data_IF_978720257600
#
_entry.id   IF_978720257600
#
_cell.length_a   1.000
_cell.length_b   1.000
_cell.length_c   1.000
_cell.angle_alpha   90.00
_cell.angle_beta   90.00
_cell.angle_gamma   90.00
#
_symmetry.space_group_name_H-M   'P 1'
#
loop_
_entity.id
_entity.type
_entity.pdbx_description
1 polymer ?
#
# COMPACT_ATOMS: atom_id res chain seq x y z
N UNK A 1 20.48 -13.94 16.42
CA UNK A 1 18.87 -14.14 16.33
C UNK A 1 17.95 -13.28 17.09
N UNK A 2 17.73 -12.27 16.57
CA UNK A 2 16.77 -11.65 17.27
C UNK A 2 15.54 -12.86 17.09
N UNK A 3 15.32 -13.80 17.52
CA UNK A 3 14.04 -14.46 18.03
C UNK A 3 12.67 -13.85 17.31
N UNK A 4 11.97 -13.90 16.80
CA UNK A 4 11.39 -12.98 16.21
C UNK A 4 10.81 -12.11 16.55
N UNK A 5 10.81 -10.54 16.47
CA UNK A 5 10.45 -9.47 16.97
C UNK A 5 9.16 -8.66 16.23
N UNK A 6 7.90 -8.84 16.56
CA UNK A 6 7.00 -8.38 15.92
C UNK A 6 6.05 -7.13 16.31
N UNK A 7 6.32 -6.22 15.40
CA UNK A 7 5.64 -4.87 16.68
C UNK A 7 4.46 -4.31 15.13
N UNK A 8 4.33 -3.14 15.75
CA UNK A 8 3.55 -2.16 14.75
C UNK A 8 4.49 -0.85 14.86
N UNK A 9 4.38 -0.63 13.55
CA UNK A 9 5.22 0.91 13.12
C UNK A 9 4.38 1.73 11.77
N UNK A 10 4.26 2.63 11.52
CA UNK A 10 4.46 3.29 10.00
C UNK A 10 5.60 3.50 9.61
N UNK A 11 5.67 2.12 8.25
CA UNK A 11 6.30 2.08 7.46
C UNK A 11 6.64 2.90 6.54
N UNK A 12 7.42 2.96 5.57
CA UNK A 12 7.56 3.91 3.93
C UNK A 12 6.33 4.58 3.49
N UNK A 13 5.84 5.11 4.28
CA UNK A 13 4.34 6.16 3.88
C UNK A 13 3.47 5.13 4.43
N UNK A 14 3.38 3.99 4.70
CA UNK A 14 2.41 2.91 4.90
C UNK A 14 2.11 2.94 6.28
N UNK A 15 1.06 3.34 6.67
CA UNK A 15 0.30 3.13 8.55
C UNK A 15 -0.09 1.94 8.64
N UNK A 16 0.48 1.51 9.96
CA UNK A 16 -0.08 0.25 10.62
C UNK A 16 0.27 -1.05 10.55
N UNK A 17 1.95 -1.04 9.99
CA UNK A 17 2.56 -2.17 9.51
C UNK A 17 2.47 -3.21 10.17
N UNK A 18 2.42 -4.73 10.43
CA UNK A 18 2.97 -5.44 11.05
C UNK A 18 4.63 -5.70 10.70
N UNK A 19 5.78 -5.25 11.32
CA UNK A 19 6.60 -5.75 10.75
C UNK A 19 7.63 -6.77 11.68
N UNK A 20 7.85 -8.12 10.92
CA UNK A 20 8.39 -9.24 11.60
C UNK A 20 9.61 -9.15 11.44
N UNK A 21 11.09 -9.29 12.10
CA UNK A 21 12.26 -10.21 11.74
C UNK A 21 12.55 -11.74 12.06
N UNK A 22 12.51 -12.07 11.29
CA UNK A 22 12.54 -13.13 10.77
C UNK A 22 13.91 -13.84 10.95
N UNK A 23 15.06 -12.97 10.73
CA UNK A 23 16.04 -13.22 11.08
C UNK A 23 17.05 -12.08 11.28
N UNK A 24 18.20 -12.18 11.65
CA UNK A 24 19.42 -11.50 12.22
C UNK A 24 19.40 -9.94 10.95
N UNK A 25 19.01 -10.92 9.59
CA UNK A 25 19.28 -9.82 8.48
C UNK A 25 17.86 -9.28 7.47
N UNK A 26 17.26 -10.34 7.94
CA UNK A 26 15.40 -10.33 7.35
C UNK A 26 14.18 -10.12 8.01
N UNK A 27 14.03 -8.87 7.11
CA UNK A 27 12.84 -8.38 7.46
C UNK A 27 11.37 -8.25 6.84
N UNK A 28 10.45 -8.57 7.44
CA UNK A 28 9.14 -8.43 6.68
C UNK A 28 7.93 -6.97 7.02
N UNK A 29 7.49 -6.56 6.33
CA UNK A 29 6.22 -5.75 6.54
C UNK A 29 4.97 -6.29 6.33
N UNK A 30 4.20 -6.79 6.84
CA UNK A 30 2.73 -7.43 6.63
C UNK A 30 1.68 -6.13 6.67
N UNK A 31 0.50 -6.17 5.95
CA UNK A 31 -0.26 -5.19 5.72
C UNK A 31 -1.40 -5.48 6.40
N UNK A 32 -1.67 -5.42 7.85
CA UNK A 32 -3.33 -6.09 8.48
C UNK A 32 -4.57 -5.95 7.49
N UNK A 33 -4.73 -4.62 6.84
CA UNK A 33 -5.71 -4.29 5.82
C UNK A 33 -5.93 -5.15 4.32
N UNK A 34 -4.96 -5.51 3.37
CA UNK A 34 -5.31 -6.25 2.72
C UNK A 34 -4.61 -7.46 2.77
N UNK A 35 -3.98 -8.23 4.15
CA UNK A 35 -3.68 -9.38 4.25
C UNK A 35 -2.35 -10.07 3.49
N UNK A 36 -1.32 -9.24 3.00
CA UNK A 36 -0.04 -9.50 2.31
C UNK A 36 1.18 -8.78 2.98
N UNK A 37 2.18 -9.11 2.54
CA UNK A 37 3.49 -8.65 3.01
C UNK A 37 3.65 -7.44 1.64
N UNK A 38 3.58 -6.55 2.32
CA UNK A 38 4.30 -5.14 1.46
C UNK A 38 5.55 -5.39 0.97
N UNK A 39 6.49 -5.52 1.88
CA UNK A 39 8.46 -5.88 1.63
C UNK A 39 8.35 -6.61 2.24
N UNK A 40 9.69 -7.58 1.72
CA UNK A 40 10.72 -8.16 2.96
C UNK A 40 12.36 -7.53 2.20
N UNK A 41 13.33 -7.81 2.79
CA UNK A 41 14.44 -6.55 2.49
C UNK A 41 15.38 -7.34 3.77
N UNK A 42 16.49 -7.04 3.41
CA UNK A 42 17.46 -7.92 4.48
C UNK A 42 18.23 -6.16 4.75
N UNK A 43 18.92 -6.04 5.66
CA UNK A 43 19.27 -4.71 6.69
C UNK A 43 18.73 -4.40 7.13
N UNK A 44 18.17 -2.95 7.63
CA UNK A 44 17.45 -2.55 9.09
C UNK A 44 16.68 -1.32 8.61
N UNK A 45 15.88 -0.99 10.06
CA UNK A 45 14.96 0.51 9.58
C UNK A 45 15.46 1.33 10.01
N UNK A 46 15.20 2.44 9.16
CA UNK A 46 15.79 3.63 9.70
C UNK A 46 14.94 4.24 10.16
N UNK A 47 14.83 4.38 12.20
CA UNK A 47 13.93 4.47 12.94
C UNK A 47 14.15 6.47 12.49
N UNK A 48 13.20 6.89 12.04
CA UNK A 48 12.94 8.29 12.05
C UNK A 48 11.83 8.84 12.64
N UNK A 49 11.26 10.28 12.80
CA UNK A 49 10.14 10.17 13.50
C UNK A 49 9.94 10.65 14.44
N UNK A 50 8.36 11.67 15.35
CA UNK A 50 8.62 11.95 16.42
C UNK A 50 8.91 11.54 18.08
N UNK A 51 8.98 10.02 18.04
CA UNK A 51 9.49 9.21 18.88
C UNK A 51 10.81 8.87 18.56
N UNK A 52 11.49 9.04 17.71
CA UNK A 52 13.24 8.53 17.62
C UNK A 52 13.93 9.79 17.32
N UNK A 53 13.55 10.74 16.60
CA UNK A 53 14.57 11.82 16.98
C UNK A 53 13.70 13.49 16.59
N UNK A 54 12.63 13.63 16.30
CA UNK A 54 11.73 14.11 16.87
C UNK A 54 11.47 14.98 15.57
N UNK A 55 12.25 14.30 14.97
CA UNK A 55 11.52 14.63 12.97
C UNK A 55 9.91 14.37 12.72
N UNK A 56 9.71 14.77 11.81
CA UNK A 56 8.30 14.81 11.08
C UNK A 56 8.28 13.51 10.01
N UNK A 57 9.48 13.21 9.62
CA UNK A 57 9.65 11.82 8.62
C UNK A 57 9.11 10.64 9.26
N UNK A 58 8.20 9.98 8.37
CA UNK A 58 8.32 8.14 8.89
C UNK A 58 9.45 7.32 9.02
N UNK A 59 9.66 6.07 9.46
CA UNK A 59 10.47 5.33 9.84
C UNK A 59 10.12 4.48 8.09
N UNK A 60 12.05 4.27 7.47
CA UNK A 60 12.23 3.97 6.28
C UNK A 60 12.64 2.21 5.85
N UNK A 61 12.65 1.40 5.55
CA UNK A 61 13.74 0.17 4.80
C UNK A 61 14.64 0.92 4.53
N UNK A 62 15.98 0.40 5.58
CA UNK A 62 17.37 0.51 4.41
C UNK A 62 17.87 -1.16 4.22
N UNK A 63 18.29 -1.20 3.15
CA UNK A 63 19.19 -2.29 2.37
C UNK A 63 18.30 -2.69 1.48
N UNK A 64 18.76 -4.02 1.04
CA UNK A 64 18.51 -5.16 0.00
C UNK A 64 16.87 -5.73 -0.42
N UNK A 65 16.19 -5.23 -1.31
CA UNK A 65 14.71 -5.89 -0.76
C UNK A 65 14.57 -7.21 -1.62
N UNK A 66 13.72 -7.88 -0.89
CA UNK A 66 13.31 -9.15 -1.74
C UNK A 66 12.19 -9.11 -2.41
N UNK A 67 10.94 -8.59 -2.06
CA UNK A 67 10.14 -8.38 -2.25
C UNK A 67 9.76 -7.29 -1.77
N UNK A 68 8.77 -6.17 -2.79
CA UNK A 68 8.15 -4.88 -2.89
C UNK A 68 6.84 -5.12 -3.52
N UNK A 69 5.38 -5.54 -2.94
CA UNK A 69 4.39 -4.01 -3.07
C UNK A 69 4.78 -3.04 -3.71
N UNK A 70 3.93 -3.34 -5.20
CA UNK A 70 3.78 -1.90 -6.05
C UNK A 70 3.05 -1.07 -5.30
N UNK A 71 2.87 -0.23 -4.46
CA UNK A 71 1.95 0.66 -3.59
C UNK A 71 2.08 2.23 -3.90
N UNK A 72 2.36 2.65 -5.50
CA UNK A 72 1.93 3.69 -5.77
C UNK A 72 0.91 3.87 -7.20
N UNK A 73 -0.18 4.41 -6.58
CA UNK A 73 -1.04 4.43 -7.67
C UNK A 73 -0.83 6.13 -8.67
N UNK A 74 -0.47 6.65 -7.93
CA UNK A 74 0.17 8.15 -8.76
C UNK A 74 0.94 8.87 -8.15
N UNK A 75 1.82 9.39 -8.73
CA UNK A 75 3.04 10.45 -8.26
C UNK A 75 3.10 11.50 -9.42
N UNK A 76 2.91 12.78 -8.90
CA UNK A 76 2.86 13.72 -9.85
C UNK A 76 4.39 14.19 -10.08
N UNK A 77 4.07 14.47 -11.80
CA UNK A 77 5.18 14.96 -12.27
C UNK A 77 5.77 16.58 -11.97
N UNK A 78 7.26 16.93 -11.98
CA UNK A 78 7.44 18.04 -11.81
C UNK A 78 6.83 19.20 -12.80
N UNK A 79 6.14 20.45 -12.37
CA UNK A 79 4.94 21.17 -13.38
C UNK A 79 5.46 21.03 -14.72
N UNK A 80 6.56 21.66 -14.88
CA UNK A 80 7.27 21.66 -15.75
C UNK A 80 7.15 20.30 -16.86
N UNK A 81 6.82 18.59 -16.81
CA UNK A 81 6.45 17.77 -17.37
C UNK A 81 4.90 17.18 -17.13
N UNK A 82 3.99 18.12 -17.18
CA UNK A 82 2.53 17.88 -17.28
C UNK A 82 1.68 17.73 -18.56
N UNK A 83 1.22 16.29 -18.25
CA UNK A 83 0.63 15.78 -19.28
C UNK A 83 -1.00 16.59 -19.46
N UNK A 84 -1.51 16.64 -20.35
CA UNK A 84 -3.27 17.34 -20.43
C UNK A 84 -3.88 16.21 -19.49
N UNK A 85 -3.69 15.44 -18.89
CA UNK A 85 -4.51 14.15 -18.08
C UNK A 85 -4.58 15.11 -16.87
N UNK A 86 -4.03 16.28 -16.57
CA UNK A 86 -4.12 17.38 -15.38
C UNK A 86 -4.51 18.38 -15.76
N UNK A 87 -5.56 18.93 -14.42
CA UNK A 87 -6.12 20.51 -15.36
C UNK A 87 -5.72 21.91 -13.78
N UNK A 88 -4.95 22.51 -14.50
CA UNK A 88 -5.00 23.64 -13.40
C UNK A 88 -5.31 24.80 -13.90
N UNK A 89 -6.00 25.64 -13.05
CA UNK A 89 -6.98 26.73 -13.02
C UNK A 89 -6.20 27.99 -12.26
N UNK A 90 -5.42 29.01 -12.48
CA UNK A 90 -4.36 29.80 -11.73
C UNK A 90 -3.40 29.48 -11.27
N UNK A 91 -2.99 27.99 -11.90
CA UNK A 91 -1.46 27.40 -11.38
C UNK A 91 -0.54 28.03 -12.59
N UNK A 92 0.56 28.03 -11.73
CA UNK A 92 1.76 28.30 -12.52
C UNK A 92 2.47 27.22 -11.93
N UNK A 93 3.66 27.59 -13.22
CA UNK A 93 5.07 26.33 -12.44
C UNK A 93 6.20 27.96 -12.02
N UNK A 94 6.69 27.42 -10.67
CA UNK A 94 7.77 28.35 -10.14
C UNK A 94 8.37 27.52 -9.53
N UNK A 95 9.90 27.57 -9.99
CA UNK A 95 11.22 26.88 -9.26
C UNK A 95 10.81 25.21 -9.15
N UNK A 96 10.05 24.49 -10.26
CA UNK A 96 9.80 23.19 -10.19
C UNK A 96 8.56 22.59 -9.24
N UNK A 97 8.19 24.00 -8.62
CA UNK A 97 6.55 23.80 -7.55
C UNK A 97 5.46 24.38 -8.48
N UNK A 98 3.87 23.66 -7.99
CA UNK A 98 2.52 24.19 -7.96
C UNK A 98 2.71 25.81 -7.12
N UNK A 99 2.28 26.69 -8.33
CA UNK A 99 2.11 27.90 -7.33
C UNK A 99 0.75 28.58 -7.93
N UNK A 100 -0.15 28.63 -6.46
CA UNK A 100 -1.58 28.97 -6.39
C UNK A 100 -1.57 30.71 -6.37
N UNK A 101 -2.03 31.41 -7.66
CA UNK A 101 -2.18 32.77 -8.04
C UNK A 101 -3.39 33.43 -7.80
N UNK A 102 -4.69 32.87 -7.02
CA UNK A 102 -5.80 33.57 -7.01
C UNK A 102 -6.84 32.52 -5.70
N UNK A 103 -7.53 33.35 -5.25
CA UNK A 103 -8.54 32.52 -4.64
C UNK A 103 -9.43 31.43 -5.36
N UNK A 104 -9.87 30.49 -5.33
CA UNK A 104 -10.46 29.21 -5.83
C UNK A 104 -9.63 29.12 -6.97
N UNK A 105 -8.02 29.09 -6.90
CA UNK A 105 -7.11 28.60 -7.99
C UNK A 105 -7.13 27.04 -7.92
N UNK A 106 -7.03 25.96 -8.65
CA UNK A 106 -7.27 24.62 -8.50
C UNK A 106 -6.03 23.94 -9.54
N UNK A 107 -5.85 22.88 -8.83
CA UNK A 107 -5.19 22.10 -9.38
C UNK A 107 -5.41 20.62 -9.17
N UNK A 108 -6.23 19.97 -10.38
CA UNK A 108 -7.17 18.39 -10.65
C UNK A 108 -6.19 17.36 -10.93
N UNK A 109 -6.12 16.32 -10.12
CA UNK A 109 -5.28 15.36 -11.02
C UNK A 109 -6.30 14.60 -11.59
N UNK A 110 -5.63 13.53 -12.72
CA UNK A 110 -5.65 12.68 -13.54
C UNK A 110 -6.93 11.74 -12.94
N UNK A 111 -7.93 11.47 -13.85
CA UNK A 111 -8.72 10.01 -13.40
C UNK A 111 -7.65 8.93 -12.69
N UNK A 112 -8.03 8.49 -11.80
CA UNK A 112 -6.95 7.00 -10.95
C UNK A 112 -8.58 6.06 -10.87
N UNK A 113 -7.77 4.77 -10.84
CA UNK A 113 -8.98 3.34 -10.43
C UNK A 113 -8.24 2.88 -9.41
N UNK A 114 -8.92 3.29 -8.06
CA UNK A 114 -9.42 3.25 -6.90
C UNK A 114 -9.93 1.89 -6.42
N UNK A 115 -11.12 0.82 -7.47
CA UNK A 115 -11.63 -0.07 -7.11
C UNK A 115 -11.19 -1.12 -6.66
N UNK A 116 -10.03 -1.86 -7.07
CA UNK A 116 -9.06 -2.53 -6.76
C UNK A 116 -7.66 -2.50 -5.41
N UNK A 117 -7.90 -0.98 -4.99
CA UNK A 117 -7.22 -0.31 -3.78
C UNK A 117 -7.34 -0.19 -2.62
N UNK A 118 -6.68 -0.76 -1.41
CA UNK A 118 -7.34 -0.43 -0.12
C UNK A 118 -6.09 0.90 0.27
N UNK A 119 -6.47 1.58 1.65
CA UNK A 119 -5.67 2.27 2.56
C UNK A 119 -5.36 3.28 1.45
N UNK A 120 -5.70 4.46 0.77
CA UNK A 120 -5.29 5.24 -0.19
C UNK A 120 -4.90 6.21 0.48
N UNK A 121 -3.80 6.58 0.84
CA UNK A 121 -3.13 7.77 1.33
C UNK A 121 -2.68 8.72 0.02
N UNK A 122 -3.35 9.64 -0.27
CA UNK A 122 -2.83 11.02 -0.45
C UNK A 122 -2.01 11.91 0.64
N UNK A 123 -0.48 12.28 0.11
CA UNK A 123 0.68 12.58 0.15
C UNK A 123 1.02 13.96 -0.35
N UNK A 124 0.96 15.07 -0.01
CA UNK A 124 1.52 15.95 -0.44
C UNK A 124 2.44 17.30 0.51
N UNK A 125 3.59 18.19 -0.70
CA UNK A 125 3.84 19.16 0.69
C UNK A 125 3.28 20.42 0.15
N UNK A 126 2.89 21.68 1.36
CA UNK A 126 2.43 22.86 0.92
C UNK A 126 3.62 23.54 1.88
N UNK A 127 3.45 24.73 0.69
CA UNK A 127 4.27 26.05 1.45
C UNK A 127 3.31 27.24 1.69
N UNK A 128 3.66 27.92 2.99
CA UNK A 128 3.03 28.93 3.62
C UNK A 128 1.98 28.09 4.84
N UNK A 129 1.79 28.62 6.18
CA UNK A 129 0.68 28.54 7.26
C UNK A 129 -0.07 29.31 6.75
N UNK A 130 -0.37 30.09 6.17
CA UNK A 130 -1.77 31.14 5.77
C UNK A 130 -2.75 30.40 4.74
N UNK A 131 -3.94 30.29 5.79
CA UNK A 131 -5.07 29.46 4.79
C UNK A 131 -4.34 28.14 4.25
N UNK A 132 -5.13 27.51 4.28
CA UNK A 132 -5.36 25.84 3.92
C UNK A 132 -5.80 26.00 2.76
N UNK A 133 -4.73 24.62 1.92
CA UNK A 133 -5.77 23.67 0.47
C UNK A 133 -6.89 23.23 0.90
N UNK A 134 -8.02 23.76 0.44
CA UNK A 134 -9.14 22.52 0.57
C UNK A 134 -8.99 21.84 -0.48
N UNK A 135 -9.17 20.19 -0.17
CA UNK A 135 -9.11 19.07 -0.77
C UNK A 135 -10.43 18.16 -1.33
N UNK A 136 -10.49 18.18 -1.96
CA UNK A 136 -12.26 17.78 -2.69
C UNK A 136 -11.34 16.26 -3.34
N UNK A 137 -12.66 15.22 -3.36
CA UNK A 137 -12.51 14.21 -3.59
C UNK A 137 -13.75 14.20 -4.21
N UNK A 138 -13.55 13.28 -5.80
CA UNK A 138 -14.73 12.95 -6.45
C UNK A 138 -14.74 11.46 -7.06
N UNK A 139 -15.75 10.53 -6.63
CA UNK A 139 -16.07 9.24 -7.21
C UNK A 139 -16.59 9.18 -8.53
N UNK A 140 -16.93 10.07 -9.09
CA UNK A 140 -17.59 10.18 -10.11
C UNK A 140 -16.78 10.73 -11.69
N UNK A 141 -15.58 10.84 -11.81
CA UNK A 141 -14.68 11.19 -12.38
C UNK A 141 -14.82 13.03 -12.42
N UNK A 142 -14.93 13.74 -11.35
CA UNK A 142 -15.02 14.84 -11.24
C UNK A 142 -16.63 15.76 -11.57
N UNK A 143 -17.36 14.85 -12.03
CA UNK A 143 -18.79 15.81 -11.74
C UNK A 143 -19.63 16.10 -10.51
N UNK A 144 -19.50 15.49 -9.89
CA UNK A 144 -19.60 16.11 -8.11
C UNK A 144 -18.57 15.77 -7.98
N UNK A 145 -18.07 16.71 -6.56
CA UNK A 145 -16.93 16.82 -5.18
C UNK A 145 -17.21 16.60 -4.17
N UNK A 146 -18.44 15.78 -4.01
CA UNK A 146 -18.93 15.68 -2.19
C UNK A 146 -18.48 13.83 -1.77
N UNK A 147 -17.25 13.01 -2.02
CA UNK A 147 -16.99 11.86 -1.80
C UNK A 147 -16.07 11.78 -0.61
N UNK A 148 -15.52 12.75 -0.05
CA UNK A 148 -15.06 13.55 0.45
C UNK A 148 -14.36 15.19 0.76
N UNK A 149 -13.87 15.75 1.67
CA UNK A 149 -13.54 17.34 1.37
C UNK A 149 -12.69 17.52 2.73
N UNK A 150 -11.42 17.56 2.69
CA UNK A 150 -10.56 18.47 3.72
C UNK A 150 -9.58 19.19 3.60
N UNK A 151 -9.81 19.83 4.80
CA UNK A 151 -8.21 20.98 5.08
C UNK A 151 -6.84 20.54 5.04
N UNK A 152 -6.04 21.06 4.39
CA UNK A 152 -4.31 20.56 4.89
C UNK A 152 -4.15 21.11 6.23
N UNK A 153 -3.68 20.47 7.09
CA UNK A 153 -2.95 20.75 7.91
C UNK A 153 -1.50 21.86 7.99
N UNK A 154 -2.01 22.64 9.05
CA UNK A 154 -0.92 23.85 9.59
C UNK A 154 -0.07 23.15 10.78
N UNK A 155 1.20 23.26 10.53
CA UNK A 155 1.91 22.50 11.57
C UNK A 155 3.28 23.21 11.29
N UNK A 156 3.39 24.46 10.31
CA UNK A 156 4.68 25.03 9.87
C UNK A 156 4.91 26.64 11.05
N UNK A 157 6.23 26.58 11.67
CA UNK A 157 6.70 27.77 12.48
C UNK A 157 6.53 29.09 11.96
N UNK A 158 6.87 29.20 10.97
CA UNK A 158 6.36 30.22 9.65
C UNK A 158 6.21 30.15 8.50
N UNK A 159 6.05 31.19 7.89
CA UNK A 159 5.46 31.37 6.15
C UNK A 159 6.36 30.99 5.27
N UNK A 160 7.22 30.50 5.51
CA UNK A 160 8.57 30.43 5.32
C UNK A 160 8.88 28.89 4.86
N UNK A 161 8.09 27.61 5.57
CA UNK A 161 8.59 26.50 6.01
C UNK A 161 7.30 25.45 4.59
N UNK A 162 8.43 24.49 4.15
CA UNK A 162 7.31 23.16 3.72
C UNK A 162 7.04 22.56 5.11
N UNK A 163 5.35 22.27 4.55
CA UNK A 163 4.86 21.17 5.48
C UNK A 163 4.16 20.05 4.97
N UNK A 164 4.70 19.19 5.27
CA UNK A 164 3.91 17.65 5.04
C UNK A 164 2.48 17.54 5.33
N UNK A 165 1.64 17.30 4.19
CA UNK A 165 0.15 16.26 4.78
C UNK A 165 0.41 15.27 4.34
N UNK A 166 -0.76 14.66 4.95
CA UNK A 166 -0.95 13.19 4.86
C UNK A 166 -2.19 12.81 5.23
N UNK A 167 -3.28 12.31 4.23
CA UNK A 167 -4.27 12.15 4.44
C UNK A 167 -5.00 10.98 3.83
N UNK A 168 -5.83 9.68 4.29
CA UNK A 168 -6.47 9.12 3.75
C UNK A 168 -7.88 9.26 3.12
N UNK A 169 -7.85 8.63 1.83
CA UNK A 169 -8.87 8.44 0.79
C UNK A 169 -10.08 7.80 0.96
N UNK A 170 -10.95 8.15 1.38
CA UNK A 170 -12.00 7.25 1.53
C UNK A 170 -12.85 6.91 0.03
N UNK A 171 -12.62 6.43 -0.63
CA UNK A 171 -13.16 6.11 -1.82
C UNK A 171 -12.29 4.62 -2.94
N UNK A 172 -13.14 4.08 -3.27
CA UNK A 172 -13.25 2.93 -4.10
C UNK A 172 -13.46 2.96 -5.78
N UNK A 173 -13.48 4.04 -5.76
CA UNK A 173 -14.07 3.99 -7.46
C UNK A 173 -13.36 3.82 -8.51
N UNK A 174 -13.56 3.62 -9.83
CA UNK A 174 -12.35 3.42 -10.78
C UNK A 174 -12.16 4.50 -11.55
N UNK A 175 -13.15 5.35 -10.83
CA UNK A 175 -13.52 6.95 -11.79
C UNK A 175 -13.00 7.84 -10.71
N UNK A 176 -11.87 8.04 -9.72
CA UNK A 176 -11.46 8.82 -8.38
C UNK A 176 -10.73 9.94 -9.33
N UNK A 177 -11.13 11.35 -8.99
CA UNK A 177 -10.35 12.77 -8.81
C UNK A 177 -10.39 13.46 -7.99
N UNK A 178 -9.05 13.81 -7.54
CA UNK A 178 -9.07 14.52 -6.48
C UNK A 178 -8.52 16.28 -7.13
N UNK A 179 -8.71 16.93 -6.27
CA UNK A 179 -8.32 18.68 -6.50
C UNK A 179 -8.11 19.34 -5.13
N UNK A 180 -6.97 20.12 -5.83
CA UNK A 180 -6.31 21.01 -4.96
C UNK A 180 -6.92 22.32 -4.97
N UNK A 181 -7.49 23.22 -4.39
CA UNK A 181 -8.55 24.33 -4.01
C UNK A 181 -7.22 25.31 -3.34
N UNK A 182 -7.28 26.47 -3.71
CA UNK A 182 -6.66 27.40 -2.47
C UNK A 182 -7.79 28.49 -2.13
N UNK A 183 -8.25 28.55 -0.86
CA UNK A 183 -9.04 29.07 -0.55
C UNK A 183 -8.83 30.29 0.13
N UNK A 184 -7.65 31.19 0.07
CA UNK A 184 -7.71 32.82 0.01
C UNK A 184 -6.06 33.02 -0.60
N UNK A 185 -6.29 33.64 -1.34
CA UNK A 185 -5.15 34.13 -2.24
C UNK A 185 -4.26 35.40 -1.19
N UNK A 186 -4.57 35.67 0.15
CA UNK A 186 -4.09 36.66 0.66
C UNK A 186 -2.68 36.14 1.22
N UNK A 187 -2.56 34.50 1.23
CA UNK A 187 -1.60 33.34 1.33
C UNK A 187 -1.00 32.89 0.35
N UNK A 188 -0.18 33.14 -0.56
CA UNK A 188 0.72 32.51 -1.89
C UNK A 188 0.87 31.22 -1.10
N UNK A 189 0.22 29.90 -1.43
CA UNK A 189 -0.03 28.65 -1.46
C UNK A 189 1.22 28.20 -2.37
N UNK A 190 2.11 26.93 -2.41
CA UNK A 190 2.73 26.45 -3.59
C UNK A 190 2.48 24.71 -2.74
N UNK A 191 2.28 23.44 -3.59
CA UNK A 191 2.65 22.22 -3.88
C UNK A 191 3.70 22.08 -4.63
N UNK A 192 4.20 20.32 -3.95
CA UNK A 192 5.11 19.66 -4.83
C UNK A 192 4.55 18.36 -3.52
N UNK A 193 5.60 17.36 -4.65
CA UNK A 193 5.42 15.78 -3.93
C UNK A 193 4.14 15.41 -3.75
N UNK A 194 3.39 16.06 -4.55
CA UNK A 194 1.57 14.77 -4.67
C UNK A 194 1.95 13.84 -4.94
N UNK A 195 1.50 12.89 -4.16
CA UNK A 195 1.48 11.02 -4.23
C UNK A 195 0.71 10.67 -3.83
N UNK A 196 -0.31 9.66 -4.58
CA UNK A 196 -1.28 8.60 -3.96
C UNK A 196 -0.69 7.17 -3.90
N UNK A 197 -0.74 6.81 -2.71
CA UNK A 197 -0.01 5.39 -1.95
C UNK A 197 -1.23 5.00 -1.78
N UNK A 198 -1.55 3.61 -2.15
CA UNK A 198 -2.19 2.78 -1.23
C UNK A 198 -1.57 1.12 -1.13
N UNK A 199 -2.60 0.38 -1.15
CA UNK A 199 -2.19 -1.77 -1.40
C UNK A 199 -3.57 -1.79 -1.90
N UNK A 200 -2.85 -3.05 -3.00
CA UNK A 200 -3.82 -3.56 -3.77
C UNK A 200 -4.36 -4.38 -2.93
N UNK A 201 -5.72 -4.57 -3.50
CA UNK A 201 -6.30 -6.45 -2.85
C UNK A 201 -5.62 -7.11 -3.81
N UNK A 202 -5.53 -8.18 -2.31
CA UNK A 202 -4.48 -9.29 -2.94
C UNK A 202 -5.67 -10.35 -2.58
N UNK A 203 -6.66 -10.65 -1.87
CA UNK A 203 -7.96 -11.73 -1.88
C UNK A 203 -9.18 -11.11 -2.60
N UNK A 204 -9.67 -11.94 -3.60
CA UNK A 204 -10.63 -11.61 -3.60
C UNK A 204 -11.64 -12.82 -3.82
N UNK A 205 -13.00 -13.08 -4.01
CA UNK A 205 -13.70 -13.93 -4.42
C UNK A 205 -14.68 -13.79 -5.09
N UNK A 206 -14.94 -15.76 -6.02
CA UNK A 206 -15.72 -15.50 -6.89
C UNK A 206 -17.21 -16.04 -6.14
N UNK A 207 -18.45 -15.69 -6.59
CA UNK A 207 -19.27 -17.00 -5.88
C UNK A 207 -19.80 -16.20 -7.33
N UNK A 208 -20.86 -17.62 -7.76
CA UNK A 208 -21.52 -17.83 -8.85
C UNK A 208 -20.93 -16.70 -9.69
N UNK A 209 -20.01 -16.64 -10.39
CA UNK A 209 -19.45 -16.30 -11.53
C UNK A 209 -19.33 -14.12 -11.29
N UNK A 210 -19.28 -13.85 -9.82
CA UNK A 210 -19.16 -12.48 -9.42
C UNK A 210 -18.28 -12.88 -8.72
N UNK A 211 -17.49 -12.26 -9.19
CA UNK A 211 -16.05 -11.57 -8.35
C UNK A 211 -16.32 -9.79 -7.41
N UNK A 212 -15.58 -10.62 -6.05
CA UNK A 212 -16.44 -9.90 -5.13
C UNK A 212 -15.10 -9.22 -4.32
N UNK A 213 -14.69 -8.10 -3.82
CA UNK A 213 -13.79 -7.90 -2.67
C UNK A 213 -13.82 -8.68 -1.64
N UNK A 214 -13.53 -8.91 -0.44
CA UNK A 214 -13.40 -9.56 0.58
C UNK A 214 -12.97 -8.72 1.84
N UNK A 215 -13.69 -8.38 3.14
CA UNK A 215 -13.03 -7.68 4.30
C UNK A 215 -11.85 -8.37 4.67
N UNK A 216 -11.06 -8.20 5.01
CA UNK A 216 -9.86 -8.83 6.16
C UNK A 216 -9.77 -8.77 7.56
N UNK A 217 -10.75 -9.68 8.03
CA UNK A 217 -10.78 -9.52 9.55
C UNK A 217 -9.11 -10.43 10.30
N UNK A 218 -8.44 -9.23 10.38
CA UNK A 218 -7.06 -9.57 11.41
C UNK A 218 -7.32 -10.15 12.48
N UNK A 219 -6.64 -11.99 12.83
CA UNK A 219 -6.98 -12.31 13.73
C UNK A 219 -5.03 -12.48 14.64
N UNK A 220 -4.96 -11.64 14.24
CA UNK A 220 -3.15 -11.70 15.62
C UNK A 220 -2.11 -12.76 14.60
N UNK A 221 -1.21 -12.53 15.36
CA UNK A 221 -0.27 -13.92 14.83
C UNK A 221 0.12 -14.43 16.16
N UNK A 222 0.80 -15.64 15.54
CA UNK A 222 1.03 -17.03 16.85
C UNK A 222 2.80 -16.71 16.86
N UNK A 223 3.56 -16.78 17.84
CA UNK A 223 4.51 -17.32 17.71
C UNK A 223 4.70 -18.70 18.49
N UNK A 224 4.88 -19.55 17.52
CA UNK A 224 5.35 -21.17 17.52
C UNK A 224 6.37 -21.33 17.99
N UNK A 225 6.62 -22.15 19.39
CA UNK A 225 7.70 -22.43 20.14
C UNK A 225 8.85 -22.89 19.26
N UNK A 226 8.83 -22.47 17.81
CA UNK A 226 10.39 -22.83 17.14
C UNK A 226 10.39 -21.70 16.21
N UNK A 227 10.37 -20.44 16.93
CA UNK A 227 10.97 -19.03 16.01
C UNK A 227 10.40 -18.65 15.13
N UNK A 228 9.12 -19.28 14.86
CA UNK A 228 8.96 -19.03 13.95
C UNK A 228 7.07 -17.79 13.85
N UNK A 229 6.61 -16.77 12.86
CA UNK A 229 6.09 -16.00 13.10
C UNK A 229 4.67 -16.61 12.07
N UNK A 230 3.53 -17.10 12.54
CA UNK A 230 2.43 -17.31 11.85
C UNK A 230 1.06 -16.07 12.14
N UNK A 231 0.92 -15.37 10.95
CA UNK A 231 -0.27 -14.41 10.50
C UNK A 231 -1.36 -14.99 10.48
N UNK A 232 -1.95 -14.51 11.18
CA UNK A 232 -3.69 -15.08 11.14
C UNK A 232 -4.66 -14.00 10.36
N UNK A 233 -5.69 -14.59 9.66
CA UNK A 233 -6.74 -13.90 9.17
C UNK A 233 -8.30 -13.68 8.91
N UNK A 234 -9.02 -14.12 8.42
CA UNK A 234 -10.44 -14.41 7.89
C UNK A 234 -10.60 -13.73 6.82
N UNK A 235 -10.98 -14.14 5.49
CA UNK A 235 -11.41 -13.45 4.71
C UNK A 235 -13.07 -13.47 5.40
N UNK A 236 -13.88 -12.37 4.57
CA UNK A 236 -15.20 -12.42 4.77
C UNK A 236 -15.70 -11.85 3.69
N UNK A 237 -16.82 -12.29 3.42
CA UNK A 237 -18.14 -11.79 2.28
C UNK A 237 -19.44 -11.33 3.12
N UNK A 238 -20.01 -10.53 2.53
CA UNK A 238 -21.32 -9.91 3.40
C UNK A 238 -21.27 -10.10 5.15
N UNK A 239 -20.18 -9.94 5.60
CA UNK A 239 -20.02 -9.80 7.11
C UNK A 239 -19.99 -11.82 7.24
N UNK A 240 -20.30 -12.50 6.62
CA UNK A 240 -19.81 -13.86 6.85
C UNK A 240 -18.37 -13.99 6.88
N UNK A 241 -17.56 -15.32 7.44
CA UNK A 241 -16.46 -15.77 7.18
C UNK A 241 -16.23 -16.85 6.15
N UNK A 242 -15.49 -16.74 4.94
CA UNK A 242 -15.49 -17.71 3.98
C UNK A 242 -14.27 -18.07 3.68
N UNK A 243 -13.33 -17.88 4.21
CA UNK A 243 -12.23 -18.56 4.65
C UNK A 243 -11.45 -18.19 5.15
N UNK A 244 -10.12 -19.22 6.28
CA UNK A 244 -9.29 -18.66 7.12
C UNK A 244 -8.30 -18.91 6.49
N UNK A 245 -6.97 -18.03 6.72
CA UNK A 245 -5.85 -17.48 6.27
C UNK A 245 -5.18 -18.29 6.99
N UNK A 246 -3.59 -18.38 7.30
CA UNK A 246 -2.78 -18.55 7.89
C UNK A 246 -1.37 -18.40 6.91
N UNK A 247 -0.39 -17.72 7.07
CA UNK A 247 0.28 -16.99 6.86
C UNK A 247 2.06 -17.10 7.67
N UNK A 248 3.00 -18.23 6.76
CA UNK A 248 4.05 -18.36 7.86
C UNK A 248 5.53 -17.79 7.13
N UNK A 249 5.80 -16.90 6.84
CA UNK A 249 7.32 -16.33 6.73
C UNK A 249 8.42 -16.89 6.87
N UNK A 250 9.21 -16.83 6.15
CA UNK A 250 10.26 -17.81 6.98
C UNK A 250 11.76 -17.34 6.30
N UNK A 251 12.69 -17.25 7.16
CA UNK A 251 14.16 -16.82 6.55
C UNK A 251 14.58 -18.43 5.92
N UNK A 252 14.64 -18.60 4.55
CA UNK A 252 15.47 -19.64 4.11
C UNK A 252 16.89 -19.88 3.81
N UNK A 253 17.67 -20.59 3.63
CA UNK A 253 18.64 -20.95 2.38
C UNK A 253 18.10 -21.31 1.09
N UNK A 254 18.70 -20.77 -0.41
CA UNK A 254 18.47 -21.71 -1.51
C UNK A 254 19.67 -22.41 -1.55
N UNK A 255 19.38 -23.22 -2.48
CA UNK A 255 20.16 -24.47 -2.56
C UNK A 255 22.02 -24.54 -3.19
N UNK A 256 22.43 -22.73 -2.95
CA UNK A 256 23.47 -22.64 -2.48
C UNK A 256 24.40 -21.80 -1.39
N UNK A 257 23.27 -22.12 -0.06
CA UNK A 257 23.06 -21.28 1.00
C UNK A 257 23.18 -19.76 1.31
N UNK A 258 22.55 -19.38 0.02
CA UNK A 258 22.39 -18.07 -0.16
C UNK A 258 20.85 -17.81 0.57
N UNK A 259 21.09 -16.07 1.44
CA UNK A 259 19.71 -16.08 2.17
C UNK A 259 18.44 -16.05 1.18
N UNK A 260 17.18 -16.69 1.21
CA UNK A 260 16.53 -16.39 0.56
C UNK A 260 14.48 -16.20 1.70
N UNK A 261 13.77 -15.85 0.92
CA UNK A 261 12.33 -15.88 1.41
C UNK A 261 11.49 -17.58 1.15
N UNK A 262 11.12 -18.11 2.65
CA UNK A 262 10.11 -18.71 1.94
C UNK A 262 8.46 -17.92 2.55
N UNK A 263 7.44 -18.22 2.36
CA UNK A 263 6.37 -18.00 2.59
C UNK A 263 5.25 -19.05 2.43
N UNK A 264 5.05 -19.59 3.62
CA UNK A 264 3.49 -20.61 2.99
C UNK A 264 2.16 -20.21 3.34
N UNK A 265 1.05 -20.39 2.73
CA UNK A 265 -0.12 -19.60 2.98
C UNK A 265 -1.07 -21.16 3.12
N UNK A 266 -1.76 -21.05 4.07
CA UNK A 266 -2.37 -22.58 4.19
C UNK A 266 -3.76 -21.55 4.31
N UNK A 267 -4.92 -21.73 3.31
CA UNK A 267 -5.91 -21.52 3.37
C UNK A 267 -7.25 -22.52 4.22
N UNK A 268 -8.44 -22.41 4.67
CA UNK A 268 -9.20 -23.46 5.18
C UNK A 268 -10.21 -23.23 5.37
N UNK A 269 -10.96 -24.23 5.40
CA UNK A 269 -12.28 -23.64 5.96
C UNK A 269 -13.03 -23.03 4.61
N UNK A 270 -12.61 -23.08 2.87
CA UNK A 270 -13.38 -22.43 2.08
C UNK A 270 -14.91 -22.42 1.81
N UNK A 271 -15.75 -21.96 1.76
CA UNK A 271 -17.42 -22.03 1.82
C UNK A 271 -17.88 -22.53 0.83
N UNK A 272 -18.52 -23.58 0.88
CA UNK A 272 -19.21 -23.75 -0.46
C UNK A 272 -19.47 -22.65 -1.52
N UNK A 273 -19.58 -23.49 -3.01
CA UNK A 273 -19.46 -22.75 -3.86
C UNK A 273 -18.62 -21.08 -3.73
N UNK A 274 -17.61 -21.00 -3.47
CA UNK A 274 -16.70 -20.07 -3.29
C UNK A 274 -15.43 -19.99 -3.72
N UNK A 275 -14.97 -19.58 -4.69
CA UNK A 275 -13.42 -19.76 -5.05
C UNK A 275 -13.16 -18.56 -5.16
N UNK A 276 -12.19 -18.75 -3.70
CA UNK A 276 -11.20 -17.72 -3.32
C UNK A 276 -9.66 -17.54 -4.14
N UNK A 277 -9.39 -16.00 -4.78
CA UNK A 277 -8.30 -15.63 -5.38
C UNK A 277 -7.22 -15.17 -4.49
N UNK A 278 -6.09 -15.69 -4.82
CA UNK A 278 -4.97 -15.12 -4.41
C UNK A 278 -4.01 -14.15 -5.67
N UNK A 279 -3.85 -12.81 -5.76
CA UNK A 279 -3.41 -12.03 -6.71
C UNK A 279 -1.64 -12.34 -6.16
N UNK A 280 -0.88 -13.02 -7.18
CA UNK A 280 0.89 -13.30 -6.99
C UNK A 280 1.06 -11.82 -7.54
N UNK A 281 2.28 -11.49 -6.71
CA UNK A 281 2.80 -10.01 -6.73
C UNK A 281 3.88 -10.48 -8.01
N UNK A 282 3.99 -9.46 -9.19
CA UNK A 282 4.79 -9.38 -10.34
C UNK A 282 5.82 -8.63 -10.07
N UNK A 283 6.40 -8.17 -9.08
CA UNK A 283 7.27 -7.34 -9.44
C UNK A 283 8.91 -7.53 -8.65
N UNK A 284 9.79 -8.29 -9.54
CA UNK A 284 10.68 -9.18 -8.71
C UNK A 284 11.69 -8.35 -8.98
N UNK A 285 12.38 -7.68 -7.59
CA UNK A 285 13.46 -6.41 -7.45
C UNK A 285 14.83 -7.48 -7.61
N UNK A 286 14.64 -8.27 -8.46
CA UNK A 286 16.25 -9.13 -8.96
C UNK A 286 16.12 -10.61 -8.24
N UNK A 287 15.06 -10.79 -7.46
CA UNK A 287 14.17 -12.23 -7.36
C UNK A 287 13.24 -13.09 -7.91
N UNK A 288 14.07 -14.17 -8.36
CA UNK A 288 13.11 -15.17 -9.13
C UNK A 288 12.56 -15.93 -7.96
N UNK A 289 11.17 -15.34 -7.98
CA UNK A 289 9.33 -16.29 -7.17
C UNK A 289 9.42 -17.90 -7.99
N UNK A 290 9.53 -18.25 -7.29
CA UNK A 290 8.97 -20.20 -7.21
C UNK A 290 7.67 -20.37 -6.30
N UNK A 291 6.91 -20.71 -7.04
CA UNK A 291 5.71 -21.21 -6.47
C UNK A 291 5.27 -22.82 -6.40
N UNK A 292 4.94 -23.48 -5.21
CA UNK A 292 4.49 -24.65 -5.22
C UNK A 292 3.02 -24.10 -4.84
N UNK A 293 2.18 -25.56 -5.39
CA UNK A 293 1.17 -25.65 -4.77
C UNK A 293 0.55 -27.46 -4.17
N UNK A 294 0.02 -27.21 -2.81
CA UNK A 294 -0.43 -28.92 -2.45
C UNK A 294 -1.94 -28.57 -2.31
N UNK A 295 -2.84 -29.24 -2.87
CA UNK A 295 -4.75 -29.26 -2.52
C UNK A 295 -4.86 -28.94 -4.18
N UNK A 296 -6.10 -28.82 -4.34
CA UNK A 296 -7.21 -28.09 -5.02
C UNK A 296 -6.74 -26.88 -5.36
N UNK A 297 -5.97 -26.43 -6.10
CA UNK A 297 -5.55 -25.15 -6.55
C UNK A 297 -5.23 -24.99 -7.95
N UNK A 298 -5.45 -23.88 -8.89
CA UNK A 298 -4.93 -23.26 -9.94
C UNK A 298 -4.61 -22.06 -10.21
N UNK A 299 -3.52 -22.39 -10.62
CA UNK A 299 -2.63 -21.11 -11.20
C UNK A 299 -3.31 -20.35 -12.92
N UNK A 300 -3.57 -19.23 -12.37
CA UNK A 300 -4.40 -18.01 -13.98
C UNK A 300 -3.95 -17.42 -13.87
N UNK A 301 -4.10 -16.93 -15.59
CA UNK A 301 -3.85 -15.48 -15.57
C UNK A 301 -4.89 -14.91 -15.95
N UNK A 302 -5.17 -14.03 -15.20
CA UNK A 302 -6.39 -12.79 -15.32
C UNK A 302 -5.82 -11.51 -15.71
N UNK A 303 -6.45 -10.56 -16.50
CA UNK A 303 -6.06 -9.25 -16.55
C UNK A 303 -4.59 -9.01 -16.74
N UNK A 304 -3.66 -9.90 -17.00
CA UNK A 304 -2.14 -9.71 -17.44
C UNK A 304 -1.70 -9.85 -15.43
N UNK A 305 -2.28 -10.27 -14.62
CA UNK A 305 -1.71 -10.43 -13.49
C UNK A 305 -1.95 -12.63 -13.25
N UNK A 306 -1.12 -12.75 -12.22
CA UNK A 306 -1.09 -14.04 -11.66
C UNK A 306 -2.05 -14.15 -10.41
N UNK A 307 -3.19 -15.15 -10.73
CA UNK A 307 -3.79 -15.47 -9.65
C UNK A 307 -3.91 -17.33 -9.01
N UNK A 308 -3.78 -17.26 -7.96
CA UNK A 308 -4.34 -18.25 -7.64
C UNK A 308 -5.62 -18.78 -7.21
N UNK A 309 -6.30 -19.08 -7.75
CA UNK A 309 -7.94 -19.83 -7.28
C UNK A 309 -7.57 -21.25 -6.30
N UNK A 310 -9.03 -20.92 -5.51
CA UNK A 310 -9.20 -22.23 -4.51
C UNK A 310 -10.08 -22.53 -4.70
N UNK A 311 -10.10 -23.78 -4.45
CA UNK A 311 -12.03 -24.60 -4.42
C UNK A 311 -11.95 -25.18 -3.27
N UNK A 312 -12.76 -25.45 -2.39
CA UNK A 312 -12.82 -26.47 -1.54
C UNK A 312 -11.75 -26.91 -0.28
N UNK A 313 -11.39 -27.78 -0.50
CA UNK A 313 -10.49 -28.41 1.22
C UNK A 313 -9.63 -27.53 1.65
N UNK A 314 -8.47 -27.93 2.25
CA UNK A 314 -7.57 -27.14 2.59
C UNK A 314 -6.54 -27.01 1.41
N UNK A 315 -5.75 -25.95 1.16
CA UNK A 315 -5.01 -25.86 0.08
C UNK A 315 -3.72 -25.00 0.69
N UNK A 316 -2.37 -25.95 0.44
CA UNK A 316 -1.47 -24.93 1.36
C UNK A 316 -0.46 -24.59 -0.09
N UNK A 317 -0.05 -23.30 -0.06
CA UNK A 317 0.72 -22.28 -1.42
C UNK A 317 1.90 -22.63 -0.51
N UNK A 318 3.17 -22.31 -1.15
CA UNK A 318 4.33 -22.17 -0.59
C UNK A 318 4.85 -21.48 -1.88
N UNK A 319 5.44 -20.17 -1.48
CA UNK A 319 6.54 -18.90 -2.69
C UNK A 319 7.51 -19.14 -2.13
N UNK A 320 8.83 -19.51 -2.59
CA UNK A 320 9.82 -19.45 -2.34
C UNK A 320 10.54 -17.70 -3.52
N UNK A 321 11.13 -16.78 -2.86
CA UNK A 321 12.13 -15.90 -3.29
C UNK A 321 13.89 -16.18 -3.38
N UNK A 322 14.29 -16.47 -4.21
CA UNK A 322 16.06 -16.63 -4.48
C UNK A 322 16.85 -15.35 -5.27
N UNK A 323 17.75 -14.96 -4.57
CA UNK A 323 18.44 -14.57 -5.48
C UNK A 323 18.96 -14.56 -6.95
N UNK A 324 18.52 -14.13 -8.03
CA UNK A 324 18.84 -13.89 -9.43
C UNK A 324 20.63 -13.90 -9.65
N UNK A 325 21.22 -15.05 -10.18
CA UNK A 325 22.62 -15.04 -9.69
C UNK A 325 23.22 -14.06 -10.74
N UNK A 326 24.19 -13.62 -10.32
CA UNK A 326 25.39 -12.58 -10.72
C UNK A 326 25.33 -12.73 -11.73
#
# INVERSE_FOLDING_TARGET
>A
GRSPWVFRLILDDKTRMVVAALADDLWIAFNPANAAIERAWSGDIDYRGKVWDFSQDNPMTRGTTYLAASGTVLQAPSPASMTDAWTARDVIEFDGVWRFMATDATLTLPVVDLSGTRDVMLSFDEWSRGGSFRVDVSDDGGATWAAQTFDSTRHGHNDTEWQWNMKRIATNSARTRIRFVQTDAAHEKSLRNIRLRGSADRWTVDRHGTTSRVDIDWRGYDRIRDERVTFRFDLRLDGAVVARVEMTPERIADGLGRPALSQRIVLADVAPDTVVRLRLDTEPTGFLARTTLDGPAVLRTLDRARWIEFEGEDVTLTTTWTVIGD
#
